data_IF_698262668175
#
_entry.id   IF_698262668175
#
_cell.length_a   1.000
_cell.length_b   1.000
_cell.length_c   1.000
_cell.angle_alpha   90.00
_cell.angle_beta   90.00
_cell.angle_gamma   90.00
#
_symmetry.space_group_name_H-M   'P 1'
#
loop_
_entity.id
_entity.type
_entity.pdbx_description
1 polymer ?
#
# COMPACT_ATOMS: atom_id res chain seq x y z
N UNK A 1 10.44 5.54 -18.10
CA UNK A 1 10.65 4.68 -16.96
C UNK A 1 9.90 3.22 -17.30
N UNK A 2 10.56 1.98 -16.66
CA UNK A 2 10.21 1.08 -16.69
C UNK A 2 9.54 0.19 -15.31
N UNK A 3 8.33 0.66 -15.27
CA UNK A 3 7.98 -0.26 -13.96
C UNK A 3 7.57 -1.48 -13.99
N UNK A 4 7.95 -2.82 -13.86
CA UNK A 4 7.15 -4.05 -13.75
C UNK A 4 6.38 -4.22 -12.41
N UNK A 5 5.12 -3.98 -12.42
CA UNK A 5 4.48 -3.92 -11.45
C UNK A 5 3.70 -5.24 -11.10
N UNK A 6 3.90 -6.55 -10.31
CA UNK A 6 3.33 -7.31 -10.11
C UNK A 6 2.04 -7.03 -9.19
N UNK A 7 0.82 -7.04 -8.91
CA UNK A 7 -0.42 -7.30 -8.18
C UNK A 7 -1.04 -8.65 -8.04
N UNK A 8 -0.62 -9.33 -6.70
CA UNK A 8 -1.45 -10.35 -6.72
C UNK A 8 -2.52 -10.26 -6.91
N UNK A 9 -3.39 -9.51 -5.96
CA UNK A 9 -5.16 -9.96 -6.10
C UNK A 9 -5.61 -8.36 -6.29
N UNK A 10 -6.44 -7.93 -7.03
CA UNK A 10 -7.35 -6.78 -6.75
C UNK A 10 -8.28 -7.30 -6.80
N UNK A 11 -9.15 -6.54 -5.89
CA UNK A 11 -10.52 -6.57 -5.42
C UNK A 11 -11.55 -5.66 -5.63
N UNK A 12 -12.10 -6.02 -6.26
CA UNK A 12 -13.25 -4.73 -7.02
C UNK A 12 -15.07 -5.36 -6.78
N UNK A 13 -14.98 -4.64 -5.48
CA UNK A 13 -16.52 -5.11 -5.12
C UNK A 13 -17.96 -4.58 -5.52
N UNK A 14 -18.66 -4.94 -5.88
CA UNK A 14 -19.79 -4.20 -6.58
C UNK A 14 -19.86 -3.65 -8.21
N UNK A 15 -18.71 -4.75 -9.05
CA UNK A 15 -19.22 -4.26 -10.47
C UNK A 15 -20.39 -5.22 -10.77
N UNK A 16 -21.30 -5.04 -11.02
CA UNK A 16 -22.41 -6.11 -12.21
C UNK A 16 -21.71 -5.47 -14.35
N UNK A 17 -20.38 -6.58 -14.27
CA UNK A 17 -20.42 -6.62 -14.75
C UNK A 17 -20.21 -8.13 -16.30
N UNK A 18 -20.99 -8.69 -17.20
CA UNK A 18 -21.46 -9.83 -17.23
C UNK A 18 -19.77 -10.53 -17.76
N UNK A 19 -19.91 -11.93 -17.17
CA UNK A 19 -17.91 -12.78 -17.63
C UNK A 19 -17.56 -12.31 -18.39
N UNK A 20 -18.31 -12.14 -19.69
CA UNK A 20 -17.87 -12.26 -21.14
C UNK A 20 -16.90 -10.89 -21.32
N UNK A 21 -17.38 -9.85 -20.27
CA UNK A 21 -16.88 -8.64 -20.39
C UNK A 21 -15.51 -8.19 -19.76
N UNK A 22 -14.93 -9.25 -18.66
CA UNK A 22 -14.12 -8.94 -17.91
C UNK A 22 -12.76 -8.66 -18.29
N UNK A 23 -12.68 -9.42 -19.64
CA UNK A 23 -10.83 -8.55 -20.09
C UNK A 23 -11.05 -7.24 -20.84
N UNK A 24 -12.05 -6.70 -20.63
CA UNK A 24 -12.43 -5.07 -20.95
C UNK A 24 -11.81 -4.59 -20.02
N UNK A 25 -12.81 -5.12 -18.61
CA UNK A 25 -12.39 -4.54 -16.87
C UNK A 25 -10.99 -4.48 -17.08
N UNK A 26 -10.33 -5.91 -17.48
CA UNK A 26 -8.93 -5.91 -17.14
C UNK A 26 -8.21 -4.94 -17.60
N UNK A 27 -8.05 -5.28 -19.41
CA UNK A 27 -7.78 -4.17 -20.22
C UNK A 27 -7.90 -2.51 -19.53
N UNK A 28 -9.17 -1.98 -19.58
CA UNK A 28 -9.37 -0.73 -18.84
C UNK A 28 -8.22 -0.53 -17.74
N UNK A 29 -8.45 -1.37 -16.33
CA UNK A 29 -7.97 -1.15 -15.31
C UNK A 29 -6.18 -0.74 -15.69
N UNK A 30 -5.51 -1.54 -16.78
CA UNK A 30 -4.17 -1.92 -16.47
C UNK A 30 -3.63 -0.68 -17.39
N UNK A 31 -4.56 -0.08 -18.29
CA UNK A 31 -4.51 1.06 -18.39
C UNK A 31 -4.58 2.37 -17.61
N UNK A 32 -5.32 2.27 -17.04
CA UNK A 32 -5.69 3.59 -15.87
C UNK A 32 -4.32 3.64 -15.01
N UNK A 33 -4.30 2.28 -13.99
CA UNK A 33 -3.00 1.74 -13.84
C UNK A 33 -1.81 2.60 -14.03
N UNK A 34 -1.42 2.13 -15.35
CA UNK A 34 -0.14 2.47 -16.30
C UNK A 34 0.12 4.11 -16.30
N UNK A 35 -1.31 4.63 -16.59
CA UNK A 35 -1.51 6.32 -16.75
C UNK A 35 -1.13 7.12 -15.47
N UNK A 36 -1.75 6.27 -14.29
CA UNK A 36 -1.58 6.91 -12.70
C UNK A 36 -0.62 6.70 -12.13
N UNK A 37 0.33 5.69 -12.77
CA UNK A 37 1.56 5.51 -12.18
C UNK A 37 2.77 6.00 -13.36
N UNK A 38 2.38 6.65 -14.14
CA UNK A 38 2.72 7.76 -15.16
C UNK A 38 3.26 8.87 -14.60
N UNK A 39 1.76 9.23 -14.18
CA UNK A 39 1.15 11.20 -14.47
C UNK A 39 1.87 11.08 -12.32
N UNK A 40 1.46 10.75 -11.52
CA UNK A 40 1.90 10.76 -10.23
C UNK A 40 3.38 10.41 -9.32
N UNK A 41 3.80 9.82 -10.43
CA UNK A 41 4.86 8.86 -9.84
C UNK A 41 4.58 7.48 -9.02
N UNK A 42 5.72 6.43 -9.24
CA UNK A 42 5.18 5.68 -7.82
C UNK A 42 5.23 6.39 -6.35
N UNK A 43 4.19 5.96 -5.95
CA UNK A 43 4.79 6.92 -4.44
C UNK A 43 5.92 6.05 -3.52
N UNK A 44 6.50 7.26 -2.83
CA UNK A 44 7.95 6.49 -2.52
C UNK A 44 7.96 4.93 -1.43
N UNK A 45 7.20 5.21 -0.92
CA UNK A 45 7.00 3.77 -0.42
C UNK A 45 6.69 2.66 -1.31
N UNK A 46 5.93 2.41 -2.52
CA UNK A 46 5.92 1.64 -3.73
C UNK A 46 7.45 1.21 -4.20
N UNK A 47 7.92 2.30 -4.35
CA UNK A 47 9.17 2.00 -5.18
C UNK A 47 10.21 1.09 -4.65
N UNK A 48 10.14 0.23 -3.69
CA UNK A 48 10.52 -0.74 -3.44
C UNK A 48 9.30 -2.38 -3.02
N UNK A 49 8.90 -2.00 -3.82
CA UNK A 49 7.48 -2.88 -3.97
C UNK A 49 6.53 -3.25 -2.96
N UNK A 50 6.79 -1.91 -1.90
CA UNK A 50 5.49 -2.11 -1.02
C UNK A 50 6.13 -2.56 0.47
N UNK A 51 7.78 -3.21 0.12
CA UNK A 51 8.61 -3.42 0.91
C UNK A 51 8.95 -2.58 2.45
N UNK A 52 8.50 -2.26 3.48
CA UNK A 52 8.84 -1.15 3.96
C UNK A 52 9.86 -1.97 5.32
N UNK A 53 11.26 -1.87 4.81
CA UNK A 53 11.93 -2.95 5.80
C UNK A 53 12.45 -2.32 7.13
N UNK A 54 12.07 -0.65 6.96
CA UNK A 54 12.43 0.05 8.20
C UNK A 54 11.46 1.12 8.51
N UNK A 55 10.35 1.09 9.83
CA UNK A 55 9.82 2.27 9.98
C UNK A 55 10.02 3.41 10.49
N UNK A 56 10.65 4.50 10.12
CA UNK A 56 11.61 5.90 10.87
C UNK A 56 10.30 5.91 11.90
N UNK A 57 10.36 5.98 12.99
CA UNK A 57 9.65 6.49 14.64
C UNK A 57 10.17 6.57 15.52
N UNK A 58 9.72 7.58 16.30
CA UNK A 58 9.98 7.56 18.12
C UNK A 58 9.56 6.86 19.02
N UNK A 59 9.71 5.91 19.81
CA UNK A 59 9.41 5.53 20.97
C UNK A 59 9.85 6.31 21.71
N UNK A 60 9.27 6.77 22.82
CA UNK A 60 9.13 7.68 23.81
C UNK A 60 9.21 6.26 25.03
N UNK A 61 10.63 5.92 25.81
CA UNK A 61 11.06 5.49 26.90
C UNK A 61 11.45 6.28 28.10
N UNK A 62 10.45 6.22 28.64
CA UNK A 62 10.94 6.71 30.37
C UNK A 62 10.40 5.92 31.37
N UNK A 63 10.93 6.14 32.43
CA UNK A 63 11.48 5.28 33.84
C UNK A 63 10.21 4.60 34.33
N UNK A 64 9.27 4.29 33.71
CA UNK A 64 7.68 4.24 34.41
C UNK A 64 7.31 3.45 33.74
N UNK A 65 7.53 3.39 32.14
CA UNK A 65 6.71 2.87 30.85
C UNK A 65 6.32 1.84 30.94
N UNK A 66 5.31 0.80 30.73
CA UNK A 66 5.67 -0.41 30.69
C UNK A 66 5.65 -0.85 29.68
N UNK A 67 5.33 -2.62 29.59
CA UNK A 67 5.57 -2.90 28.58
C UNK A 67 4.46 -2.74 27.04
N UNK A 68 2.96 -3.00 28.10
CA UNK A 68 2.05 -2.54 27.23
C UNK A 68 2.25 -0.97 25.91
N UNK A 69 2.61 -0.26 27.39
CA UNK A 69 2.27 1.48 26.61
C UNK A 69 3.52 1.30 25.45
N UNK A 70 4.79 0.73 25.42
CA UNK A 70 5.62 0.46 24.18
C UNK A 70 4.70 0.06 23.05
N UNK A 71 4.30 -0.94 23.88
CA UNK A 71 3.29 -1.66 22.59
C UNK A 71 2.40 -1.18 21.63
N UNK A 72 1.77 -0.22 22.42
CA UNK A 72 0.72 1.00 21.76
C UNK A 72 1.44 1.53 21.33
N UNK A 73 2.53 2.37 21.09
CA UNK A 73 3.56 3.23 20.40
C UNK A 73 3.95 2.50 19.51
N UNK A 74 4.29 1.11 19.49
CA UNK A 74 4.81 0.55 17.91
C UNK A 74 3.95 0.70 17.39
N UNK A 75 2.01 -0.03 17.79
CA UNK A 75 1.28 -0.93 17.01
C UNK A 75 1.03 1.31 16.28
N UNK A 76 0.64 1.81 16.69
CA UNK A 76 0.21 3.23 16.11
C UNK A 76 1.27 3.76 15.29
N UNK A 77 2.78 3.48 15.01
CA UNK A 77 3.67 4.13 14.31
C UNK A 77 3.32 2.76 12.79
N UNK A 78 3.42 2.12 13.42
CA UNK A 78 3.02 0.47 12.29
C UNK A 78 1.79 1.04 11.31
N UNK A 79 0.80 1.73 12.20
CA UNK A 79 -0.51 1.57 11.42
C UNK A 79 -0.78 3.05 10.89
N UNK A 80 0.28 4.32 11.06
CA UNK A 80 0.24 4.98 10.23
C UNK A 80 0.85 4.91 9.65
N UNK A 81 2.50 4.52 9.94
CA UNK A 81 3.14 3.80 8.34
C UNK A 81 2.55 2.78 7.30
N UNK A 82 1.45 2.41 7.41
CA UNK A 82 1.30 1.59 6.33
C UNK A 82 -0.29 2.83 5.86
N UNK A 83 -0.89 3.44 6.00
CA UNK A 83 -1.57 4.58 5.90
C UNK A 83 -1.12 5.51 5.21
N UNK A 84 -0.08 5.81 5.18
CA UNK A 84 0.85 7.02 4.22
C UNK A 84 1.30 6.43 2.76
#
# INVERSE_FOLDING_TARGET
MNINLQIERIILDDIDIPRSQLYRLQAALETELSRLLNENNLPSHLQNGGNISSLPTTVNITKDITPEQIGVQIAQSVFRGIMK
#
